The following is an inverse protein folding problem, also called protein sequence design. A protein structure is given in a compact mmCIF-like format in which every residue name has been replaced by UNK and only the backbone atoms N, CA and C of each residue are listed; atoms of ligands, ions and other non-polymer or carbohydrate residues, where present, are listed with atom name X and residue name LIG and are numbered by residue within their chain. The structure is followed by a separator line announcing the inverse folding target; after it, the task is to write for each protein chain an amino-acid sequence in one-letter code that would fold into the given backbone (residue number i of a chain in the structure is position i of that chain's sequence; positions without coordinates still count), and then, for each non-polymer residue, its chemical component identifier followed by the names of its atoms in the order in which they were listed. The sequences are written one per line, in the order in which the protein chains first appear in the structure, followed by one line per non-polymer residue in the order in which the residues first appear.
data_IF_167194950867
#
_entry.id   IF_167194950867
#
_cell.length_a   1.000
_cell.length_b   1.000
_cell.length_c   1.000
_cell.angle_alpha   90.00
_cell.angle_beta   90.00
_cell.angle_gamma   90.00
#
_symmetry.space_group_name_H-M   'P 1'
#
loop_
_entity.id
_entity.type
_entity.pdbx_description
1 polymer ?
#
# COMPACT_ATOMS: atom_id res chain seq x y z
N UNK A 1 5.32 -10.74 -14.82
CA UNK A 1 3.89 -11.15 -14.84
C UNK A 1 2.72 -9.77 -14.32
N UNK A 2 2.02 -9.01 -15.15
CA UNK A 2 0.93 -7.95 -15.12
C UNK A 2 0.16 -8.25 -13.72
N UNK A 3 0.32 -7.55 -12.59
CA UNK A 3 -0.75 -7.57 -11.47
C UNK A 3 -2.07 -7.30 -11.49
N UNK A 4 -3.10 -8.40 -11.33
CA UNK A 4 -4.13 -8.39 -11.70
C UNK A 4 -4.90 -8.30 -10.00
N UNK A 5 -5.73 -7.25 -10.09
CA UNK A 5 -6.35 -7.07 -8.64
C UNK A 5 -7.91 -7.67 -8.49
N UNK A 6 -8.20 -8.30 -7.30
CA UNK A 6 -9.62 -8.52 -7.09
C UNK A 6 -10.17 -7.54 -6.57
N UNK A 7 -11.17 -6.90 -7.22
CA UNK A 7 -11.85 -5.28 -6.75
C UNK A 7 -12.89 -5.47 -5.89
N UNK A 8 -13.59 -6.96 -6.09
CA UNK A 8 -15.03 -7.51 -4.96
C UNK A 8 -14.81 -7.70 -3.67
N UNK A 9 -13.99 -8.46 -3.52
CA UNK A 9 -13.62 -8.79 -2.24
C UNK A 9 -13.74 -7.74 -1.13
N UNK A 10 -14.20 -8.26 0.17
CA UNK A 10 -14.81 -7.80 0.97
C UNK A 10 -14.12 -8.25 2.54
N UNK A 11 -13.64 -7.45 3.32
CA UNK A 11 -13.16 -7.36 4.98
C UNK A 11 -14.10 -7.14 5.67
N UNK A 12 -15.78 -7.37 5.23
CA UNK A 12 -16.48 -7.07 6.57
C UNK A 12 -17.49 -7.98 6.24
N UNK A 13 -18.52 -8.07 6.88
CA UNK A 13 -20.13 -9.02 6.67
C UNK A 13 -19.95 -10.10 6.48
N UNK A 14 -19.63 -10.87 4.63
CA UNK A 14 -19.47 -11.73 4.15
C UNK A 14 -18.17 -12.37 3.85
N UNK A 15 -16.99 -11.53 4.11
CA UNK A 15 -15.88 -11.65 4.31
C UNK A 15 -15.10 -12.81 3.16
N UNK A 16 -15.12 -12.07 1.84
CA UNK A 16 -15.00 -12.51 0.51
C UNK A 16 -13.00 -12.63 -0.01
N UNK A 17 -12.85 -12.09 0.99
CA UNK A 17 -11.28 -11.46 0.85
C UNK A 17 -10.36 -12.81 0.84
N UNK A 18 -9.83 -13.48 -0.11
CA UNK A 18 -8.96 -14.83 -0.16
C UNK A 18 -7.48 -14.22 -0.87
N UNK A 19 -6.62 -14.97 -0.31
CA UNK A 19 -5.11 -14.78 -1.00
C UNK A 19 -5.51 -16.04 -2.16
N UNK A 20 -4.58 -15.54 -3.40
CA UNK A 20 -4.32 -16.35 -4.65
C UNK A 20 -2.75 -16.75 -4.19
N UNK A 21 -3.08 -18.36 -4.71
CA UNK A 21 -1.45 -18.59 -4.63
C UNK A 21 -0.09 -17.70 -4.44
N UNK A 22 -0.31 -16.85 -5.40
CA UNK A 22 0.91 -16.37 -5.41
C UNK A 22 0.81 -15.13 -4.28
N UNK A 23 -0.15 -14.41 -4.12
CA UNK A 23 -0.16 -13.70 -2.62
C UNK A 23 0.18 -14.19 -1.77
N UNK A 24 -0.17 -15.86 -1.26
CA UNK A 24 0.45 -16.59 -0.56
C UNK A 24 1.88 -16.92 -0.67
N UNK A 25 2.60 -16.98 -1.65
CA UNK A 25 3.97 -16.79 -1.35
C UNK A 25 4.50 -15.15 -1.29
N UNK A 26 4.06 -14.43 -1.54
CA UNK A 26 4.32 -13.17 -1.11
C UNK A 26 3.79 -12.68 0.45
N UNK A 27 3.46 -13.29 0.72
CA UNK A 27 3.13 -13.34 2.57
C UNK A 27 4.66 -13.08 3.47
N UNK A 28 4.55 -12.17 4.10
CA UNK A 28 5.82 -11.86 5.23
C UNK A 28 5.87 -12.41 5.99
N UNK A 29 6.02 -13.91 6.36
CA UNK A 29 5.67 -14.76 7.41
C UNK A 29 6.93 -14.24 8.58
N UNK A 30 6.46 -13.76 9.49
CA UNK A 30 7.37 -12.75 10.62
C UNK A 30 8.07 -13.54 11.83
N UNK A 31 8.19 -14.99 11.12
CA UNK A 31 8.32 -15.79 12.58
C UNK A 31 9.74 -16.49 11.93
N UNK A 32 10.93 -15.71 12.37
CA UNK A 32 12.70 -16.15 12.26
C UNK A 32 12.87 -17.50 13.31
N UNK A 33 11.96 -17.89 14.22
CA UNK A 33 12.32 -18.56 14.77
C UNK A 33 11.04 -19.75 15.80
N UNK A 34 10.84 -20.20 16.06
CA UNK A 34 9.70 -21.08 16.67
C UNK A 34 8.91 -20.74 18.02
N UNK A 35 9.45 -19.62 18.32
CA UNK A 35 9.23 -18.90 19.55
C UNK A 35 9.05 -17.47 19.10
N UNK A 36 8.54 -16.91 19.36
CA UNK A 36 8.73 -15.03 19.40
C UNK A 36 8.93 -14.33 20.86
N UNK A 37 10.03 -13.51 21.04
CA UNK A 37 10.12 -12.80 21.53
C UNK A 37 10.76 -11.28 21.41
N UNK A 38 9.92 -9.91 21.51
CA UNK A 38 10.39 -9.04 21.10
C UNK A 38 11.49 -8.10 21.46
N UNK A 39 12.41 -7.79 20.12
CA UNK A 39 13.48 -7.02 20.28
C UNK A 39 13.15 -5.69 19.67
N UNK A 40 14.40 -5.27 19.02
CA UNK A 40 14.87 -4.52 18.24
C UNK A 40 14.84 -4.87 16.52
N UNK A 41 13.99 -5.60 16.08
CA UNK A 41 14.13 -6.08 14.92
C UNK A 41 13.80 -4.90 13.99
N UNK A 42 14.44 -3.64 13.94
CA UNK A 42 14.65 -2.45 12.51
C UNK A 42 15.52 -3.09 12.15
N UNK A 43 15.72 -3.17 10.54
CA UNK A 43 16.43 -2.60 9.39
C UNK A 43 16.51 -1.95 8.69
N UNK A 44 17.34 -1.33 7.86
CA UNK A 44 17.32 -0.97 7.03
C UNK A 44 16.40 -0.63 5.82
N UNK A 45 15.38 -0.14 5.10
CA UNK A 45 14.72 -0.78 3.98
C UNK A 45 15.82 -0.82 2.76
N UNK A 46 16.11 -1.88 2.25
CA UNK A 46 16.83 -1.99 1.10
C UNK A 46 16.32 -3.00 -0.32
N UNK A 47 15.49 -2.38 -1.05
CA UNK A 47 14.52 -3.23 -2.33
C UNK A 47 15.26 -4.98 -2.10
N UNK A 48 14.06 -5.43 -2.27
CA UNK A 48 14.68 -6.78 -2.03
C UNK A 48 14.26 -7.57 -0.92
N UNK A 49 14.35 -9.02 -0.69
CA UNK A 49 14.30 -9.81 0.55
C UNK A 49 13.44 -10.79 0.56
N UNK A 50 13.60 -11.57 1.91
CA UNK A 50 12.80 -12.74 1.89
C UNK A 50 11.61 -13.20 1.72
N UNK A 51 10.76 -11.64 1.03
CA UNK A 51 9.57 -11.89 0.26
C UNK A 51 9.08 -11.00 -1.10
N UNK A 52 8.67 -11.07 -2.36
CA UNK A 52 8.35 -9.78 -2.78
C UNK A 52 7.64 -8.11 -2.56
N UNK A 53 7.33 -8.74 -0.88
CA UNK A 53 6.36 -7.30 -0.35
C UNK A 53 7.57 -6.18 -0.07
N UNK A 54 9.04 -7.02 0.06
CA UNK A 54 9.94 -6.07 0.44
C UNK A 54 10.60 -5.26 -1.08
N UNK A 55 10.65 -5.72 -2.40
CA UNK A 55 10.75 -5.36 -3.36
C UNK A 55 10.55 -3.73 -3.45
N UNK A 56 9.36 -3.24 -3.11
CA UNK A 56 9.60 -1.50 -3.74
C UNK A 56 9.15 -0.96 -1.88
N UNK A 57 9.16 0.56 -2.20
CA UNK A 57 9.02 1.09 -0.64
C UNK A 57 7.75 0.94 -0.23
N UNK A 58 6.66 1.15 -1.18
CA UNK A 58 5.38 0.64 -1.08
C UNK A 58 4.98 -0.24 -1.58
N UNK A 59 4.52 -1.53 -1.08
CA UNK A 59 3.68 -2.51 -2.17
C UNK A 59 2.55 -2.57 -2.58
N UNK A 60 2.37 -3.11 -3.55
CA UNK A 60 0.84 -2.73 -4.51
C UNK A 60 0.82 -4.18 -4.41
N UNK A 61 -0.69 -4.80 -4.02
CA UNK A 61 -0.44 -6.48 -4.08
C UNK A 61 -2.34 -6.67 -4.85
N UNK A 62 -2.42 -7.73 -5.28
CA UNK A 62 -3.74 -7.97 -5.97
C UNK A 62 -5.12 -7.80 -4.84
N UNK A 63 -4.83 -7.38 -3.70
CA UNK A 63 -5.97 -6.53 -3.08
C UNK A 63 -6.26 -5.22 -3.04
N UNK A 64 -5.39 -4.22 -3.56
CA UNK A 64 -5.48 -2.73 -3.42
C UNK A 64 -6.62 -2.47 -3.71
N UNK A 65 -7.39 -2.62 -4.92
CA UNK A 65 -8.64 -2.59 -5.13
C UNK A 65 -9.47 -2.02 -3.96
N UNK A 66 -9.56 -3.40 -3.47
CA UNK A 66 -10.80 -3.66 -2.77
C UNK A 66 -10.34 -3.33 -1.23
N UNK A 67 -9.52 -3.21 -0.84
CA UNK A 67 -8.26 -2.28 0.02
C UNK A 67 -8.40 -0.94 0.75
N UNK A 68 -8.87 -0.25 -0.58
CA UNK A 68 -9.04 1.15 -1.12
C UNK A 68 -10.73 1.69 -1.10
N UNK A 69 -11.34 0.61 -1.11
CA UNK A 69 -12.95 0.86 -1.20
C UNK A 69 -13.22 0.56 0.76
N UNK A 70 -12.36 -0.38 0.96
CA UNK A 70 -12.87 -1.14 2.37
C UNK A 70 -12.51 0.19 3.13
N UNK A 71 -11.44 0.98 2.62
CA UNK A 71 -10.72 1.79 3.03
C UNK A 71 -11.80 3.41 3.21
N UNK A 72 -12.53 3.45 2.12
CA UNK A 72 -13.33 4.42 1.89
C UNK A 72 -15.01 4.49 2.88
N UNK A 73 -14.95 2.94 2.83
CA UNK A 73 -16.32 2.94 3.78
C UNK A 73 -16.02 3.14 5.29
N UNK A 74 -15.23 2.88 5.52
CA UNK A 74 -14.38 3.13 7.14
C UNK A 74 -14.22 4.32 7.28
N UNK A 75 -13.63 5.31 6.56
CA UNK A 75 -13.92 6.93 6.67
C UNK A 75 -15.31 7.52 6.28
N UNK A 76 -16.13 6.86 5.73
CA UNK A 76 -17.59 7.72 5.18
C UNK A 76 -18.33 7.12 6.74
N UNK A 77 -18.16 6.26 7.23
CA UNK A 77 -18.90 5.88 7.94
C UNK A 77 -17.99 6.91 10.07
N UNK A 78 -16.69 7.11 10.12
CA UNK A 78 -15.87 7.48 10.65
C UNK A 78 -14.90 8.27 10.40
N UNK A 79 -14.89 9.73 9.73
CA UNK A 79 -13.95 11.02 9.21
C UNK A 79 -12.75 10.90 9.93
N UNK A 80 -12.87 10.40 11.28
CA UNK A 80 -11.44 11.12 12.79
C UNK A 80 -11.20 10.01 12.24
N UNK A 81 -10.90 8.66 11.32
CA UNK A 81 -9.63 7.90 11.25
C UNK A 81 -8.29 8.85 10.38
N UNK A 82 -8.47 9.41 9.91
CA UNK A 82 -7.75 10.69 9.34
C UNK A 82 -7.86 11.77 10.28
N UNK A 83 -7.26 11.93 10.97
CA UNK A 83 -6.24 13.50 11.54
C UNK A 83 -5.10 14.16 11.19
N UNK A 84 -5.03 15.33 10.96
CA UNK A 84 -3.89 15.84 11.04
C UNK A 84 -3.70 17.38 11.38
N UNK A 85 -2.64 17.42 12.34
CA UNK A 85 -3.09 18.86 13.42
C UNK A 85 -2.44 20.02 12.28
N UNK A 86 -2.44 21.06 11.96
CA UNK A 86 -2.22 22.45 11.00
C UNK A 86 -1.09 22.35 11.05
N UNK A 87 -0.07 22.26 12.24
CA UNK A 87 1.66 22.53 11.79
C UNK A 87 2.43 21.38 10.86
N UNK A 88 1.53 20.23 10.55
CA UNK A 88 1.89 18.91 10.20
C UNK A 88 1.94 18.91 8.42
N UNK A 89 1.45 20.15 7.86
CA UNK A 89 0.96 21.03 6.46
C UNK A 89 2.00 20.34 5.29
N UNK A 90 3.33 20.61 6.18
CA UNK A 90 4.64 20.54 5.29
C UNK A 90 4.40 18.68 5.00
N UNK A 91 4.92 17.95 6.05
CA UNK A 91 4.63 16.61 6.29
C UNK A 91 3.79 15.96 5.51
N UNK A 92 2.53 16.58 5.36
CA UNK A 92 1.57 16.10 4.38
C UNK A 92 1.94 15.94 2.99
N UNK A 93 2.06 16.96 2.70
CA UNK A 93 3.05 16.93 1.17
C UNK A 93 3.93 16.34 0.66
N UNK A 94 4.94 16.33 2.17
CA UNK A 94 5.82 15.02 1.23
C UNK A 94 5.47 13.95 1.59
N UNK A 95 4.44 13.48 2.03
CA UNK A 95 4.39 11.94 2.16
C UNK A 95 3.13 11.38 0.91
N UNK A 96 2.54 13.01 0.77
CA UNK A 96 1.74 12.94 -0.76
C UNK A 96 3.05 12.29 -2.27
N UNK A 97 3.76 13.21 -2.02
CA UNK A 97 4.97 13.54 -2.65
C UNK A 97 5.77 12.11 -2.61
N UNK A 98 6.30 11.56 -1.89
CA UNK A 98 6.89 9.84 -1.42
C UNK A 98 5.90 9.22 -1.85
N UNK A 99 4.75 9.09 -1.88
CA UNK A 99 4.07 8.27 -2.24
C UNK A 99 3.48 7.71 -3.85
N UNK A 100 3.05 9.07 -4.17
CA UNK A 100 3.16 9.02 -5.45
C UNK A 100 4.37 8.76 -7.00
N UNK A 101 5.13 9.22 -6.15
CA UNK A 101 6.89 9.29 -7.29
C UNK A 101 6.71 7.58 -7.07
N UNK A 102 6.84 6.98 -5.84
CA UNK A 102 7.28 5.39 -5.53
C UNK A 102 6.07 4.97 -6.22
N UNK A 103 5.16 5.09 -6.13
CA UNK A 103 3.99 4.20 -6.79
C UNK A 103 3.81 4.22 -8.90
N UNK A 104 4.46 5.66 -9.31
CA UNK A 104 4.81 5.75 -10.46
C UNK A 104 5.71 5.20 -11.38
N UNK A 105 7.11 4.95 -10.44
CA UNK A 105 8.32 4.54 -10.58
C UNK A 105 7.96 2.97 -10.59
N UNK A 106 7.72 2.21 -9.01
CA UNK A 106 7.69 0.78 -9.35
C UNK A 106 6.33 0.10 -9.90
N UNK A 107 5.52 0.67 -10.03
CA UNK A 107 4.25 0.31 -10.77
C UNK A 107 3.57 1.30 -12.14
N UNK A 108 4.41 1.55 -12.81
CA UNK A 108 4.31 2.25 -14.18
C UNK A 108 3.25 1.82 -15.45
N UNK A 109 2.78 0.52 -14.87
CA UNK A 109 1.48 0.29 -15.65
C UNK A 109 0.37 0.92 -14.75
N UNK A 110 0.18 0.88 -13.72
CA UNK A 110 -1.27 1.48 -12.58
C UNK A 110 -1.13 2.93 -12.22
N UNK A 111 -0.04 3.08 -12.33
CA UNK A 111 0.04 5.01 -11.73
C UNK A 111 1.33 5.39 -12.79
N UNK A 112 0.68 7.16 -12.85
CA UNK A 112 1.45 7.75 -13.67
C UNK A 112 1.50 9.07 -12.66
N UNK A 113 2.81 9.72 -12.80
CA UNK A 113 2.91 10.91 -12.05
C UNK A 113 3.57 12.09 -13.15
N UNK A 114 3.05 13.21 -13.47
CA UNK A 114 3.71 14.23 -14.20
C UNK A 114 3.60 15.55 -13.40
N UNK A 115 5.07 16.03 -13.60
CA UNK A 115 5.35 17.21 -12.76
C UNK A 115 5.07 18.64 -13.57
N UNK A 116 4.85 20.13 -13.33
CA UNK A 116 4.93 20.92 -14.42
C UNK A 116 5.15 22.34 -13.29
N UNK A 117 6.51 22.18 -12.43
CA UNK A 117 6.71 23.08 -10.58
C UNK A 117 5.15 22.06 -9.98
N UNK A 118 4.70 23.23 -9.41
CA UNK A 118 3.31 22.72 -8.60
C UNK A 118 2.68 22.37 -9.21
N UNK A 119 2.30 22.56 -10.41
CA UNK A 119 1.05 21.48 -11.02
C UNK A 119 1.59 19.99 -11.84
N UNK A 120 0.51 19.22 -10.84
CA UNK A 120 1.08 17.81 -10.93
C UNK A 120 -0.49 17.19 -11.40
N UNK A 121 0.09 16.27 -12.44
CA UNK A 121 -1.16 15.46 -12.62
C UNK A 121 -0.42 14.09 -12.12
N UNK A 122 -1.80 13.25 -11.74
CA UNK A 122 -1.69 11.82 -11.04
C UNK A 122 -2.76 11.24 -11.83
N UNK A 123 -2.11 10.43 -12.32
CA UNK A 123 -3.41 9.34 -12.66
C UNK A 123 -3.24 7.59 -12.23
N UNK A 124 -4.69 7.41 -11.35
CA UNK A 124 -4.74 5.82 -10.74
C UNK A 124 -5.43 5.19 -11.57
N UNK A 125 -4.63 4.30 -12.41
CA UNK A 125 -5.65 3.52 -13.34
C UNK A 125 -6.40 2.58 -12.79
N UNK A 126 -6.10 1.78 -11.45
CA UNK A 126 -6.93 0.68 -10.85
C UNK A 126 -8.38 1.28 -9.93
N UNK A 127 -8.56 2.47 -10.47
CA UNK A 127 -9.74 3.35 -9.24
C UNK A 127 -10.25 3.93 -10.35
#
# INVERSE_FOLDING_TARGET
MTLQFKPNETFRRDFTYRNSSAAILHFPFPFPEDQYMYSVNIEPHVKGGASPAYDHVFDVDEHYVAECRERAQVLAEDPKRCQVLPHMMAAQWDTLELIMENLAADYPAHFSLTKAGDLWTWINRPL
#
